data_IF_409120819302
#
_entry.id   IF_409120819302
#
_cell.length_a   1.000
_cell.length_b   1.000
_cell.length_c   1.000
_cell.angle_alpha   90.00
_cell.angle_beta   90.00
_cell.angle_gamma   90.00
#
_symmetry.space_group_name_H-M   'P 1'
#
loop_
_entity.id
_entity.type
_entity.pdbx_description
1 polymer ?
#
# COMPACT_ATOMS: atom_id res chain seq x y z
N UNK A 1 0.34 27.70 20.40
CA UNK A 1 -0.28 26.59 20.74
C UNK A 1 0.33 25.12 21.52
N UNK A 2 -0.69 24.04 22.32
CA UNK A 2 0.03 23.80 22.90
C UNK A 2 0.70 22.18 22.65
N UNK A 3 2.01 21.90 23.40
CA UNK A 3 2.39 20.94 22.66
C UNK A 3 1.85 19.34 23.16
N UNK A 4 1.04 19.50 23.67
CA UNK A 4 0.01 17.99 23.12
C UNK A 4 -1.09 18.08 22.28
N UNK A 5 -1.30 19.58 21.44
CA UNK A 5 -1.56 19.53 20.30
C UNK A 5 -1.27 19.06 18.74
N UNK A 6 0.27 19.21 19.27
CA UNK A 6 0.82 19.29 17.69
C UNK A 6 1.37 17.55 17.81
N UNK A 7 1.70 17.21 18.62
CA UNK A 7 1.91 15.07 19.31
C UNK A 7 1.00 14.54 18.55
N UNK A 8 -0.26 15.25 18.78
CA UNK A 8 -1.46 14.35 18.71
C UNK A 8 -1.72 14.26 16.90
N UNK A 9 -1.42 16.11 16.16
CA UNK A 9 -1.60 15.94 14.54
C UNK A 9 -0.44 14.90 13.97
N UNK A 10 0.99 14.61 14.82
CA UNK A 10 1.23 14.33 14.20
C UNK A 10 1.44 12.68 13.52
N UNK A 11 0.64 12.14 15.08
CA UNK A 11 -0.08 10.52 15.16
C UNK A 11 -0.82 10.65 14.10
N UNK A 12 -1.95 11.69 13.75
CA UNK A 12 -2.93 11.30 12.62
C UNK A 12 -2.19 11.73 11.51
N UNK A 13 -1.25 12.38 11.18
CA UNK A 13 -0.63 12.48 9.91
C UNK A 13 0.11 11.27 9.66
N UNK A 14 0.49 10.58 10.51
CA UNK A 14 1.45 8.97 10.35
C UNK A 14 0.23 8.24 9.89
N UNK A 15 -0.26 8.24 10.48
CA UNK A 15 -1.71 7.05 10.71
C UNK A 15 -2.27 7.23 8.91
N UNK A 16 -2.25 8.28 8.68
CA UNK A 16 -3.37 8.62 7.55
C UNK A 16 -2.28 8.67 6.10
N UNK A 17 -0.95 8.83 6.45
CA UNK A 17 -0.01 8.77 5.11
C UNK A 17 0.09 7.04 5.34
N UNK A 18 0.51 6.58 6.02
CA UNK A 18 0.14 4.78 6.01
C UNK A 18 -0.80 4.52 5.25
N UNK A 19 -1.87 4.74 5.84
CA UNK A 19 -3.51 4.20 5.04
C UNK A 19 -3.57 5.00 3.92
N UNK A 20 -3.77 5.91 3.54
CA UNK A 20 -3.10 6.23 1.89
C UNK A 20 -2.26 6.37 1.14
N UNK A 21 -1.07 5.70 1.83
CA UNK A 21 -0.24 4.96 1.03
C UNK A 21 -0.29 3.38 0.28
N UNK A 22 -1.04 3.28 1.66
CA UNK A 22 -1.24 1.19 1.76
C UNK A 22 -2.36 1.05 -0.04
N UNK A 23 -3.62 1.94 0.39
CA UNK A 23 -4.13 1.73 -0.67
C UNK A 23 -3.85 2.75 -1.86
N UNK A 24 -3.30 3.37 -1.90
CA UNK A 24 -2.71 3.58 -3.43
C UNK A 24 -1.55 2.57 -4.15
N UNK A 25 -0.61 1.89 -3.22
CA UNK A 25 0.29 0.57 -3.22
C UNK A 25 -0.90 -0.11 -3.45
N UNK A 26 -2.00 -0.67 -3.38
CA UNK A 26 -2.76 -1.72 -3.23
C UNK A 26 -3.83 -1.90 -4.79
N UNK A 27 -3.90 -0.32 -4.85
CA UNK A 27 -4.69 0.18 -6.19
C UNK A 27 -3.59 -0.09 -7.66
N UNK A 28 -2.27 0.54 -7.47
CA UNK A 28 -1.50 0.48 -8.10
C UNK A 28 -0.78 -1.20 -8.70
N UNK A 29 -0.49 -1.87 -7.92
CA UNK A 29 -0.59 -3.63 -8.05
C UNK A 29 -1.37 -3.83 -9.72
N UNK A 30 -2.75 -4.06 -9.31
CA UNK A 30 -3.67 -4.34 -10.13
C UNK A 30 -3.29 -3.23 -11.63
N UNK A 31 -3.28 -2.64 -11.49
CA UNK A 31 -3.16 -1.35 -12.52
C UNK A 31 -1.97 -1.35 -13.52
N UNK A 32 -0.86 -1.87 -12.70
CA UNK A 32 0.26 -1.88 -13.35
C UNK A 32 0.19 -3.50 -13.89
N UNK A 33 -0.17 -4.28 -13.50
CA UNK A 33 -0.53 -6.09 -14.01
C UNK A 33 -1.18 -5.71 -15.34
N UNK A 34 -2.61 -4.90 -15.02
CA UNK A 34 -3.24 -4.44 -16.11
C UNK A 34 -2.33 -3.72 -17.67
N UNK A 35 -1.84 -2.53 -17.01
CA UNK A 35 -1.08 -2.03 -18.25
C UNK A 35 0.13 -3.01 -18.71
N UNK A 36 0.94 -3.96 -17.75
CA UNK A 36 2.09 -4.87 -18.57
C UNK A 36 1.31 -5.90 -19.25
N UNK A 37 0.22 -6.49 -18.71
CA UNK A 37 -0.38 -7.45 -19.70
C UNK A 37 -0.93 -7.27 -21.01
N UNK A 38 -1.39 -5.51 -21.43
CA UNK A 38 -1.66 -4.98 -22.35
C UNK A 38 -0.32 -4.53 -23.45
N UNK A 39 0.93 -4.29 -22.95
CA UNK A 39 1.84 -3.72 -23.18
C UNK A 39 2.68 -5.02 -23.98
N UNK A 40 2.32 -6.60 -22.57
CA UNK A 40 2.58 -7.98 -23.52
C UNK A 40 2.02 -8.56 -24.99
N UNK A 41 0.66 -8.08 -24.87
CA UNK A 41 -0.06 -8.70 -25.46
C UNK A 41 0.17 -7.66 -27.05
N UNK A 42 0.78 -6.54 -26.70
CA UNK A 42 1.12 -5.60 -28.27
C UNK A 42 2.31 -6.26 -28.36
N UNK A 43 3.41 -6.77 -27.75
CA UNK A 43 4.42 -7.01 -27.93
C UNK A 43 5.04 -8.75 -28.58
N UNK A 44 4.34 -9.16 -28.37
CA UNK A 44 3.67 -10.96 -28.83
C UNK A 44 4.02 -11.22 -29.79
N UNK A 45 3.83 -10.15 -30.83
CA UNK A 45 4.18 -10.46 -32.24
C UNK A 45 5.30 -10.09 -32.50
N UNK A 46 6.22 -9.44 -31.56
CA UNK A 46 7.96 -9.61 -31.92
C UNK A 46 8.87 -9.81 -31.00
N UNK A 47 8.55 -10.33 -29.84
CA UNK A 47 9.12 -11.18 -29.17
C UNK A 47 8.22 -12.84 -29.23
N UNK A 48 9.99 -13.82 -29.44
CA UNK A 48 9.73 -15.13 -29.43
C UNK A 48 8.78 -15.39 -28.31
N UNK A 49 8.75 -16.92 -28.00
CA UNK A 49 7.47 -16.96 -26.80
C UNK A 49 7.90 -17.03 -25.67
N UNK A 50 9.32 -17.61 -25.21
CA UNK A 50 10.05 -17.63 -24.19
C UNK A 50 10.73 -16.14 -23.28
N UNK A 51 10.38 -15.37 -24.17
CA UNK A 51 10.52 -13.92 -23.89
C UNK A 51 9.35 -13.58 -23.17
N UNK A 52 8.58 -14.01 -23.76
CA UNK A 52 6.84 -13.09 -23.22
C UNK A 52 6.18 -14.19 -21.62
N UNK A 53 6.14 -15.10 -21.54
CA UNK A 53 6.57 -16.13 -20.52
C UNK A 53 7.37 -15.42 -19.10
N UNK A 54 8.37 -15.46 -19.67
CA UNK A 54 9.49 -14.84 -18.50
C UNK A 54 8.88 -13.57 -17.93
N UNK A 55 8.61 -12.13 -18.77
CA UNK A 55 7.87 -11.11 -18.68
C UNK A 55 6.64 -11.00 -17.70
N UNK A 56 6.23 -11.86 -18.71
CA UNK A 56 4.52 -12.01 -17.94
C UNK A 56 4.72 -12.39 -16.36
N UNK A 57 5.37 -13.55 -15.86
CA UNK A 57 5.53 -13.79 -14.67
C UNK A 57 6.49 -12.93 -13.80
N UNK A 58 7.39 -11.99 -14.46
CA UNK A 58 7.74 -11.02 -13.67
C UNK A 58 6.81 -9.54 -13.47
N UNK A 59 5.95 -9.36 -14.13
CA UNK A 59 4.59 -8.34 -13.81
C UNK A 59 3.82 -9.13 -13.28
N UNK A 60 3.49 -10.06 -13.00
CA UNK A 60 2.52 -10.96 -11.96
C UNK A 60 3.38 -10.56 -10.42
N UNK A 61 4.62 -10.61 -10.49
CA UNK A 61 5.61 -10.94 -9.42
C UNK A 61 5.39 -9.43 -9.04
N UNK A 62 5.93 -8.81 -10.02
CA UNK A 62 5.86 -6.94 -9.40
C UNK A 62 4.62 -6.91 -8.81
N UNK A 63 3.40 -7.11 -9.66
CA UNK A 63 2.26 -6.44 -9.69
C UNK A 63 1.50 -7.08 -7.86
N UNK A 64 2.10 -8.49 -7.74
CA UNK A 64 1.67 -9.07 -6.42
C UNK A 64 2.54 -8.43 -5.30
N UNK A 65 3.80 -8.14 -5.45
CA UNK A 65 4.75 -7.40 -4.41
C UNK A 65 3.96 -6.04 -4.51
N UNK A 66 3.88 -5.12 -4.85
CA UNK A 66 2.93 -3.69 -4.53
C UNK A 66 1.94 -4.21 -4.09
N UNK A 67 1.08 -5.23 -4.35
CA UNK A 67 -0.09 -5.15 -3.58
C UNK A 67 -0.46 -5.66 -2.38
N UNK A 68 0.53 -6.49 -1.96
CA UNK A 68 0.63 -6.98 -0.65
C UNK A 68 1.84 -6.19 -0.01
N UNK A 69 2.60 -5.22 -0.48
CA UNK A 69 3.14 -4.28 0.28
C UNK A 69 2.07 -3.02 0.75
N UNK A 70 0.80 -2.85 -0.67
CA UNK A 70 0.14 -1.67 0.04
C UNK A 70 -0.60 -2.51 1.18
N UNK A 71 -1.39 -3.51 0.87
CA UNK A 71 -2.08 -4.42 1.52
C UNK A 71 -1.36 -4.41 3.62
N UNK A 72 0.07 -4.76 3.27
CA UNK A 72 0.50 -4.99 5.02
C UNK A 72 0.89 -3.19 5.05
N UNK A 73 0.82 -2.08 4.57
CA UNK A 73 1.22 -0.61 4.64
C UNK A 73 -0.59 -0.39 5.56
N UNK A 74 -1.88 -0.73 4.72
CA UNK A 74 -2.85 -0.24 5.04
C UNK A 74 -3.12 -0.98 6.68
N UNK A 75 -2.69 -2.64 6.67
CA UNK A 75 -3.41 -2.77 7.14
C UNK A 75 -2.80 -2.56 8.83
N UNK A 76 -1.29 -1.54 8.85
CA UNK A 76 -0.25 -1.51 9.87
C UNK A 76 -1.14 0.00 10.02
N UNK A 77 -1.28 1.12 9.31
CA UNK A 77 -2.28 2.33 9.62
C UNK A 77 -3.61 1.90 10.48
N UNK A 78 -4.11 0.80 9.98
CA UNK A 78 -5.24 0.61 10.99
C UNK A 78 -4.90 -0.10 12.22
N UNK A 79 -4.00 -0.92 12.79
CA UNK A 79 -3.66 -1.61 13.56
C UNK A 79 -3.04 -0.64 14.29
N UNK A 80 -2.21 0.43 14.00
CA UNK A 80 -1.92 1.23 14.55
C UNK A 80 -2.95 2.31 15.19
N UNK A 81 -3.79 2.81 13.95
CA UNK A 81 -5.12 3.58 14.52
C UNK A 81 -6.18 2.59 15.95
N UNK A 82 -5.87 1.50 15.87
CA UNK A 82 -6.90 0.91 16.55
C UNK A 82 -6.10 1.01 18.24
N UNK A 83 -4.75 0.81 17.83
CA UNK A 83 -4.15 0.95 18.97
C UNK A 83 -4.04 1.76 19.79
N UNK A 84 -3.82 3.25 18.98
CA UNK A 84 -4.31 4.39 19.49
C UNK A 84 -5.66 4.42 20.24
N UNK A 85 -6.39 4.53 19.53
CA UNK A 85 -7.92 4.15 19.87
C UNK A 85 -8.29 3.87 21.17
N UNK A 86 -7.96 2.40 21.17
CA UNK A 86 -7.78 1.15 22.13
C UNK A 86 -7.10 2.03 23.66
N UNK A 87 -5.94 2.69 23.46
CA UNK A 87 -4.94 3.57 24.25
C UNK A 87 -5.87 4.93 24.93
N UNK A 88 -6.33 5.22 24.56
CA UNK A 88 -7.71 6.64 24.35
C UNK A 88 -8.32 6.18 25.50
N UNK A 89 -8.84 5.13 25.22
CA UNK A 89 -10.16 4.75 25.84
C UNK A 89 -9.53 4.09 27.41
N UNK A 90 -8.50 3.25 27.42
CA UNK A 90 -8.17 2.91 28.17
C UNK A 90 -7.13 3.66 29.58
N UNK A 91 -6.67 5.03 29.32
CA UNK A 91 -6.43 6.03 30.27
C UNK A 91 -7.87 7.32 29.94
N UNK A 92 -8.77 7.18 29.80
CA UNK A 92 -9.50 7.88 30.01
C UNK A 92 -9.27 8.93 31.19
N UNK A 93 -8.09 10.16 31.39
CA UNK A 93 -7.62 10.77 32.17
C UNK A 93 -5.89 11.16 32.29
N UNK A 94 -5.59 10.48 31.55
CA UNK A 94 -3.51 10.58 31.09
C UNK A 94 -3.27 11.53 30.40
N UNK A 95 -2.70 13.01 30.82
CA UNK A 95 -2.23 14.14 30.59
C UNK A 95 -1.00 13.33 29.37
#
# INVERSE_FOLDING_TARGET
MSKNSEKLSEKVKQENLLMFCGMAFMAAGPVFWLLASMALDTRALSLGPDKVDVLEWVSIAVSLLLSLCGAALGVAGWALASWHAWRAIRQPGGM
#
